data_IF_791563875942
#
_entry.id   IF_791563875942
#
_cell.length_a   1.000
_cell.length_b   1.000
_cell.length_c   1.000
_cell.angle_alpha   90.00
_cell.angle_beta   90.00
_cell.angle_gamma   90.00
#
_symmetry.space_group_name_H-M   'P 1'
#
loop_
_entity.id
_entity.type
_entity.pdbx_description
1 polymer ?
#
# COMPACT_ATOMS: atom_id res chain seq x y z
N UNK A 1 0.15 -21.08 2.77
CA UNK A 1 -0.49 -20.54 3.65
C UNK A 1 -0.16 -18.87 3.87
N UNK A 2 0.74 -18.36 3.83
CA UNK A 2 1.61 -17.11 3.95
C UNK A 2 0.85 -16.69 3.24
N UNK A 3 0.62 -16.39 1.70
CA UNK A 3 0.23 -15.36 0.49
C UNK A 3 -0.91 -15.37 0.95
N UNK A 4 -1.67 -15.81 1.40
CA UNK A 4 -3.40 -15.82 1.52
C UNK A 4 -3.57 -14.80 2.71
N UNK A 5 -2.97 -15.06 3.65
CA UNK A 5 -3.00 -13.62 4.84
C UNK A 5 -2.17 -12.49 5.07
N UNK A 6 -1.31 -12.35 3.83
CA UNK A 6 -0.70 -10.97 2.99
C UNK A 6 -1.74 -10.23 2.61
N UNK A 7 -2.11 -10.87 1.70
CA UNK A 7 -3.19 -10.46 0.95
C UNK A 7 -4.40 -9.85 1.32
N UNK A 8 -5.14 -10.99 2.77
CA UNK A 8 -5.69 -10.27 3.44
C UNK A 8 -5.55 -9.05 4.58
N UNK A 9 -4.17 -9.13 4.54
CA UNK A 9 -3.67 -7.98 5.56
C UNK A 9 -3.41 -6.83 3.98
N UNK A 10 -2.95 -6.95 3.18
CA UNK A 10 -3.21 -5.95 2.24
C UNK A 10 -4.24 -5.56 1.77
N UNK A 11 -5.36 -6.00 2.03
CA UNK A 11 -7.21 -5.97 1.58
C UNK A 11 -7.31 -4.70 2.30
N UNK A 12 -7.31 -4.91 3.57
CA UNK A 12 -7.22 -4.04 5.22
C UNK A 12 -7.02 -2.73 4.96
N UNK A 13 -6.16 -2.71 4.51
CA UNK A 13 -5.54 -1.27 4.49
C UNK A 13 -4.27 -0.82 3.15
N UNK A 14 -4.70 -0.86 2.13
CA UNK A 14 -4.27 -0.78 1.03
C UNK A 14 -2.98 0.66 0.66
N UNK A 15 -2.22 0.41 -0.30
CA UNK A 15 -0.99 1.15 -0.22
C UNK A 15 -1.86 2.52 -0.82
N UNK A 16 -2.14 3.70 -0.29
CA UNK A 16 -2.54 5.00 -0.89
C UNK A 16 -1.98 5.58 -1.99
N UNK A 17 -2.75 6.26 -3.18
CA UNK A 17 -2.53 6.47 -4.24
C UNK A 17 -1.29 7.64 -4.27
N UNK A 18 -1.05 8.56 -3.15
CA UNK A 18 -0.46 9.48 -2.96
C UNK A 18 1.01 9.24 -1.95
N UNK A 19 0.98 9.16 -0.73
CA UNK A 19 2.28 8.86 -0.02
C UNK A 19 2.68 7.78 0.24
N UNK A 20 1.79 6.69 -0.63
CA UNK A 20 1.92 5.32 -0.37
C UNK A 20 1.88 4.93 1.53
N UNK A 21 1.24 5.53 1.58
CA UNK A 21 0.92 4.93 2.94
C UNK A 21 -0.41 3.84 2.75
N UNK A 22 0.26 2.44 3.80
CA UNK A 22 -0.75 1.51 3.73
C UNK A 22 0.02 -0.08 3.88
N UNK A 23 0.05 -1.20 4.18
CA UNK A 23 0.55 -2.09 3.38
C UNK A 23 0.45 -2.63 2.12
N UNK A 24 2.58 -2.74 1.89
CA UNK A 24 2.49 -3.26 0.60
C UNK A 24 3.53 -3.99 0.85
N UNK A 25 3.78 -4.97 -0.22
CA UNK A 25 4.90 -5.70 -0.20
C UNK A 25 6.10 -4.89 -0.42
N UNK A 26 7.54 -5.52 0.03
CA UNK A 26 8.84 -5.06 0.23
C UNK A 26 9.69 -4.72 -0.95
N UNK A 27 9.31 -5.60 -1.64
CA UNK A 27 9.07 -5.37 -3.47
C UNK A 27 8.58 -4.73 -4.32
N UNK A 28 7.39 -4.54 -4.48
CA UNK A 28 6.35 -3.88 -4.36
C UNK A 28 6.06 -2.11 -4.97
N UNK A 29 6.83 -1.48 -6.22
CA UNK A 29 6.73 -0.27 -6.64
C UNK A 29 5.36 0.54 -6.47
N UNK A 30 4.92 0.76 -5.31
CA UNK A 30 3.64 1.76 -5.36
C UNK A 30 3.97 2.88 -6.15
N UNK A 31 2.90 2.69 -7.78
CA UNK A 31 2.44 3.75 -8.33
C UNK A 31 1.84 5.40 -7.48
N UNK A 32 2.83 6.37 -7.47
CA UNK A 32 2.47 7.65 -6.29
C UNK A 32 1.87 8.68 -7.54
N UNK A 33 0.81 9.30 -7.94
CA UNK A 33 0.57 10.29 -8.29
C UNK A 33 0.98 11.83 -7.16
N UNK A 34 1.68 12.37 -7.87
CA UNK A 34 1.60 13.77 -7.19
C UNK A 34 0.43 14.14 -6.91
N UNK A 35 0.45 14.86 -5.36
CA UNK A 35 -0.64 15.78 -5.46
C UNK A 35 -1.37 15.07 -4.08
N UNK A 36 -0.71 15.28 -2.82
CA UNK A 36 -2.00 15.30 -1.70
C UNK A 36 -0.78 16.10 -0.31
N UNK A 37 -0.83 17.24 -0.49
CA UNK A 37 -0.05 17.68 1.01
C UNK A 37 -1.27 18.01 2.16
N UNK A 38 -1.26 17.28 2.73
CA UNK A 38 -1.95 17.56 4.11
C UNK A 38 -0.90 17.44 4.94
N UNK A 39 -0.74 18.60 5.92
CA UNK A 39 0.75 18.65 6.87
C UNK A 39 0.35 17.86 7.89
#
# INVERSE_FOLDING_TARGET
MVGQVAAEIRSYYPPEPYKGKGVRYSDERVIRKEGKTVQ
#
